data_IF_323403601305
#
_entry.id   IF_323403601305
#
_cell.length_a   1.000
_cell.length_b   1.000
_cell.length_c   1.000
_cell.angle_alpha   90.00
_cell.angle_beta   90.00
_cell.angle_gamma   90.00
#
_symmetry.space_group_name_H-M   'P 1'
#
loop_
_entity.id
_entity.type
_entity.pdbx_description
1 polymer ?
#
# COMPACT_ATOMS: atom_id res chain seq x y z
N UNK A 1 17.39 51.52 -18.41
CA UNK A 1 18.45 51.96 -18.06
C UNK A 1 18.81 50.41 -17.19
N UNK A 2 20.06 49.51 -18.06
CA UNK A 2 20.14 48.19 -17.31
C UNK A 2 21.37 48.15 -16.83
N UNK A 3 21.01 47.32 -15.45
CA UNK A 3 22.16 47.36 -15.08
C UNK A 3 23.50 46.37 -15.17
N UNK A 4 24.30 46.83 -15.43
CA UNK A 4 25.60 46.00 -15.68
C UNK A 4 26.19 44.94 -15.04
N UNK A 5 25.19 44.25 -14.19
CA UNK A 5 25.61 43.71 -13.47
C UNK A 5 26.15 41.50 -13.57
N UNK A 6 26.62 41.17 -14.22
CA UNK A 6 26.86 39.80 -14.83
C UNK A 6 26.33 38.83 -13.78
N UNK A 7 26.38 39.57 -12.32
CA UNK A 7 25.65 38.34 -11.10
C UNK A 7 24.08 38.15 -11.31
N UNK A 8 23.74 39.12 -12.03
CA UNK A 8 22.17 39.23 -11.45
C UNK A 8 21.44 39.22 -12.96
N UNK A 9 21.50 38.25 -13.66
CA UNK A 9 20.59 38.16 -14.64
C UNK A 9 19.37 37.90 -14.13
N UNK A 10 18.22 38.95 -14.87
CA UNK A 10 16.79 38.71 -14.80
C UNK A 10 16.15 37.32 -14.71
N UNK A 11 16.75 36.64 -15.21
CA UNK A 11 15.91 35.13 -15.56
C UNK A 11 16.69 34.06 -13.95
N UNK A 12 17.51 34.50 -13.07
CA UNK A 12 18.07 33.79 -12.24
C UNK A 12 16.41 33.56 -11.33
N UNK A 13 15.53 34.62 -11.27
CA UNK A 13 14.79 34.45 -10.05
C UNK A 13 13.28 34.31 -10.97
N UNK A 14 13.05 33.83 -11.92
CA UNK A 14 11.93 33.45 -12.26
C UNK A 14 12.18 31.79 -11.36
N UNK A 15 12.07 31.83 -10.08
CA UNK A 15 11.95 30.32 -9.09
C UNK A 15 10.17 30.71 -9.20
N UNK A 16 9.74 29.39 -9.62
CA UNK A 16 8.62 29.01 -10.10
C UNK A 16 8.30 28.85 -7.88
N UNK A 17 7.37 30.54 -7.58
CA UNK A 17 6.96 30.66 -6.29
C UNK A 17 5.72 30.64 -5.75
N UNK A 18 5.32 29.14 -5.65
CA UNK A 18 4.48 29.16 -4.80
C UNK A 18 3.24 28.01 -5.39
N UNK A 19 3.89 26.84 -6.30
CA UNK A 19 3.41 25.71 -6.78
C UNK A 19 4.10 24.96 -6.19
N UNK A 20 5.62 25.07 -6.09
CA UNK A 20 6.91 23.67 -5.24
C UNK A 20 6.80 23.47 -4.06
N UNK A 21 5.55 24.32 -2.83
CA UNK A 21 5.54 23.74 -1.81
C UNK A 21 4.17 23.14 -1.56
N UNK A 22 3.29 23.06 -2.58
CA UNK A 22 2.35 23.01 -1.98
C UNK A 22 1.68 21.23 -2.47
N UNK A 23 1.27 20.08 -2.16
CA UNK A 23 0.61 19.17 -2.89
C UNK A 23 -0.01 18.97 -4.06
N UNK A 24 0.46 18.35 -5.04
CA UNK A 24 -0.31 18.24 -6.13
C UNK A 24 -0.66 17.17 -6.50
N UNK A 25 -1.46 16.65 -6.92
CA UNK A 25 -2.09 15.66 -7.66
C UNK A 25 -1.47 15.09 -8.44
N UNK A 26 -0.46 15.55 -8.95
CA UNK A 26 0.20 15.07 -10.21
C UNK A 26 1.31 14.56 -9.48
N UNK A 27 1.98 15.26 -8.89
CA UNK A 27 2.93 14.76 -7.82
C UNK A 27 3.06 13.42 -6.84
N UNK A 28 1.87 13.59 -6.15
CA UNK A 28 1.15 12.24 -5.67
C UNK A 28 1.33 11.30 -6.43
N UNK A 29 1.07 11.39 -7.75
CA UNK A 29 0.49 9.95 -8.69
C UNK A 29 1.81 9.47 -8.68
N UNK A 30 2.69 10.61 -9.37
CA UNK A 30 4.35 10.70 -9.41
C UNK A 30 4.90 9.57 -8.81
N UNK A 31 4.99 10.34 -7.13
CA UNK A 31 5.71 9.37 -6.18
C UNK A 31 4.64 7.79 -5.68
N UNK A 32 3.44 7.69 -6.42
CA UNK A 32 2.80 6.63 -6.32
C UNK A 32 3.26 5.38 -7.32
N UNK A 33 4.00 5.62 -8.21
CA UNK A 33 4.09 5.01 -9.71
C UNK A 33 5.82 4.92 -9.18
N UNK A 34 6.67 5.92 -8.33
CA UNK A 34 8.12 5.64 -8.28
C UNK A 34 8.12 4.55 -6.76
N UNK A 35 7.28 4.98 -6.01
CA UNK A 35 6.80 3.86 -4.84
C UNK A 35 6.42 2.22 -5.61
N UNK A 36 5.35 2.43 -6.37
CA UNK A 36 5.09 1.25 -7.03
C UNK A 36 6.41 0.24 -7.68
N UNK A 37 7.28 1.17 -8.49
CA UNK A 37 8.77 0.65 -9.30
C UNK A 37 9.37 -0.02 -7.94
N UNK A 38 9.81 0.74 -6.96
CA UNK A 38 10.26 -0.13 -6.32
C UNK A 38 10.06 -1.49 -5.15
N UNK A 39 8.80 -1.29 -4.97
CA UNK A 39 8.40 -2.47 -4.60
C UNK A 39 8.07 -3.62 -5.90
N UNK A 40 7.60 -3.67 -6.94
CA UNK A 40 7.85 -4.40 -7.93
C UNK A 40 8.99 -4.56 -8.51
N UNK A 41 9.99 -4.08 -8.51
CA UNK A 41 11.72 -4.29 -8.69
C UNK A 41 12.23 -5.11 -7.53
N UNK A 42 12.10 -5.17 -6.06
CA UNK A 42 12.59 -5.81 -5.14
C UNK A 42 11.55 -6.97 -5.30
N UNK A 43 10.25 -7.23 -5.41
CA UNK A 43 9.48 -8.64 -5.71
C UNK A 43 9.99 -9.39 -6.43
N UNK A 44 10.06 -8.79 -7.65
CA UNK A 44 10.05 -9.57 -9.02
C UNK A 44 11.78 -10.27 -8.61
N UNK A 45 12.73 -9.33 -8.16
CA UNK A 45 14.10 -10.20 -7.83
C UNK A 45 14.10 -11.30 -6.20
N UNK A 46 13.28 -10.75 -5.47
CA UNK A 46 12.88 -11.74 -4.59
C UNK A 46 12.32 -13.58 -5.13
N UNK A 47 11.55 -13.18 -6.35
CA UNK A 47 10.82 -14.21 -7.19
C UNK A 47 12.14 -14.82 -8.06
N UNK A 48 12.81 -14.08 -8.53
CA UNK A 48 14.25 -14.32 -9.55
C UNK A 48 14.78 -15.44 -8.03
N UNK A 49 15.55 -14.45 -7.41
CA UNK A 49 16.17 -15.65 -6.40
C UNK A 49 15.57 -17.08 -5.91
N UNK A 50 14.09 -16.87 -5.79
CA UNK A 50 13.59 -18.06 -5.36
C UNK A 50 13.55 -18.67 -6.02
N UNK A 51 13.36 -18.87 -7.72
CA UNK A 51 13.65 -19.32 -8.66
C UNK A 51 14.79 -20.15 -9.31
N UNK A 52 15.91 -19.53 -8.36
CA UNK A 52 17.48 -20.12 -8.66
C UNK A 52 17.76 -21.05 -7.46
N UNK A 53 16.73 -21.28 -6.63
CA UNK A 53 16.85 -22.43 -5.10
C UNK A 53 17.54 -21.66 -4.23
N UNK A 54 17.68 -20.32 -4.13
CA UNK A 54 18.13 -19.53 -3.24
C UNK A 54 16.83 -19.61 -2.24
N UNK A 55 17.30 -19.67 -0.69
CA UNK A 55 16.43 -19.51 0.60
C UNK A 55 16.27 -17.82 0.72
N UNK A 56 14.78 -17.68 -0.04
CA UNK A 56 14.24 -16.37 0.33
C UNK A 56 13.85 -15.80 1.70
N UNK A 57 13.59 -16.90 3.08
CA UNK A 57 13.00 -16.56 4.06
C UNK A 57 13.56 -15.76 4.51
N UNK A 58 14.86 -15.60 4.51
CA UNK A 58 15.70 -14.40 5.31
C UNK A 58 15.73 -12.83 4.73
N UNK A 59 15.17 -12.98 3.41
CA UNK A 59 15.11 -11.49 2.27
C UNK A 59 13.57 -11.17 3.31
N UNK A 60 12.46 -12.25 3.20
CA UNK A 60 10.51 -12.14 3.24
C UNK A 60 10.99 -11.62 5.13
N UNK A 61 11.98 -12.11 6.14
CA UNK A 61 11.93 -12.15 7.42
C UNK A 61 12.25 -10.48 7.85
N UNK A 62 13.60 -9.69 6.42
CA UNK A 62 13.86 -8.28 6.65
C UNK A 62 13.18 -7.68 6.01
N UNK A 63 11.70 -8.27 5.14
CA UNK A 63 11.30 -7.57 4.59
C UNK A 63 9.95 -7.34 5.28
N UNK A 64 9.41 -8.46 6.05
CA UNK A 64 8.20 -7.78 6.98
C UNK A 64 8.92 -6.76 8.21
N UNK A 65 10.20 -7.20 8.94
CA UNK A 65 10.40 -6.21 9.85
C UNK A 65 10.76 -4.80 10.04
N UNK A 66 11.52 -5.02 8.29
CA UNK A 66 12.01 -3.45 8.71
C UNK A 66 10.70 -2.71 7.56
N UNK A 67 9.65 -3.75 6.72
CA UNK A 67 8.67 -2.81 6.62
C UNK A 67 7.63 -2.15 7.88
N UNK A 68 7.44 -3.04 8.55
CA UNK A 68 6.68 -2.91 9.59
C UNK A 68 7.59 -1.63 10.29
N UNK A 69 8.64 -1.43 10.40
CA UNK A 69 9.63 -0.69 11.21
C UNK A 69 9.53 0.98 10.33
N UNK A 70 9.91 0.73 8.84
CA UNK A 70 9.80 2.03 8.30
C UNK A 70 8.19 2.65 8.10
N UNK A 71 6.93 1.59 8.23
CA UNK A 71 5.88 1.80 8.58
C UNK A 71 5.52 3.21 9.16
N UNK A 72 5.64 2.41 10.48
CA UNK A 72 5.37 2.59 12.01
C UNK A 72 6.17 4.07 11.80
N UNK A 73 7.52 4.47 11.70
CA UNK A 73 8.11 5.63 10.92
C UNK A 73 7.67 6.39 10.51
N UNK A 74 6.79 5.88 9.82
CA UNK A 74 6.63 6.78 8.24
C UNK A 74 4.35 7.29 8.91
N UNK A 75 4.38 6.66 9.56
CA UNK A 75 3.09 6.94 10.57
C UNK A 75 3.18 7.41 11.58
N UNK A 76 4.06 7.60 12.33
CA UNK A 76 4.44 8.57 13.22
C UNK A 76 5.13 10.07 12.62
N UNK A 77 6.13 9.42 11.54
CA UNK A 77 6.79 10.97 11.53
C UNK A 77 6.38 11.35 9.80
N UNK A 78 4.77 11.80 9.10
CA UNK A 78 4.51 12.07 8.30
C UNK A 78 5.92 12.97 7.14
N UNK A 79 6.17 13.60 8.10
CA UNK A 79 7.79 14.50 7.08
C UNK A 79 8.94 13.56 6.96
N UNK A 80 9.29 12.55 7.67
CA UNK A 80 9.96 11.83 7.09
C UNK A 80 9.78 10.89 6.01
N UNK A 81 8.64 10.81 5.49
CA UNK A 81 8.09 10.34 4.61
C UNK A 81 8.61 10.23 2.89
N UNK A 82 9.40 11.23 2.55
CA UNK A 82 10.23 11.63 1.23
C UNK A 82 11.54 10.21 1.34
N UNK A 83 11.77 10.06 2.92
CA UNK A 83 13.02 8.93 2.71
C UNK A 83 12.23 7.54 3.23
N UNK A 84 11.64 7.23 4.00
CA UNK A 84 11.03 6.11 4.57
C UNK A 84 10.10 5.60 4.05
N UNK A 85 9.25 6.11 3.19
CA UNK A 85 8.47 5.34 1.93
C UNK A 85 9.29 4.49 1.07
N UNK A 86 10.00 5.10 0.38
CA UNK A 86 10.64 4.45 -0.84
C UNK A 86 11.23 3.16 -0.09
N UNK A 87 11.94 3.04 1.43
CA UNK A 87 12.81 2.20 1.75
C UNK A 87 11.49 1.14 2.32
N UNK A 88 10.36 1.65 2.95
CA UNK A 88 9.49 1.15 2.53
C UNK A 88 8.83 -0.01 1.78
N UNK A 89 8.53 0.51 0.59
CA UNK A 89 8.63 -0.12 -0.38
C UNK A 89 9.17 -1.11 -1.26
N UNK A 90 10.45 -1.28 -0.86
CA UNK A 90 11.27 -1.70 -1.63
C UNK A 90 11.38 -3.01 -0.55
N UNK A 91 11.24 -2.93 0.80
CA UNK A 91 11.41 -3.89 1.81
C UNK A 91 9.94 -4.36 1.99
N UNK A 92 8.86 -3.62 1.82
CA UNK A 92 8.00 -4.60 1.15
C UNK A 92 7.70 -5.36 0.07
N UNK A 93 8.44 -5.11 -1.15
CA UNK A 93 8.61 -5.80 -2.51
C UNK A 93 9.33 -7.20 -2.11
N UNK A 94 10.19 -7.53 -0.75
CA UNK A 94 10.87 -8.28 -0.66
C UNK A 94 10.10 -9.44 0.34
N UNK A 95 9.42 -8.89 1.17
CA UNK A 95 8.10 -9.29 1.59
C UNK A 95 7.05 -10.11 0.69
N UNK A 96 6.58 -9.60 0.03
CA UNK A 96 5.65 -9.72 -0.59
C UNK A 96 6.04 -10.73 -2.13
N UNK A 97 7.38 -10.51 -2.72
CA UNK A 97 7.87 -11.21 -3.24
C UNK A 97 7.96 -12.67 -2.83
N UNK A 98 8.86 -13.01 -1.79
CA UNK A 98 8.94 -13.73 -1.31
C UNK A 98 7.50 -15.07 -0.97
N UNK A 99 6.53 -14.15 0.11
CA UNK A 99 5.04 -14.80 -0.03
C UNK A 99 4.42 -15.67 -1.44
N UNK A 100 4.76 -14.38 -2.41
CA UNK A 100 4.21 -14.79 -3.76
C UNK A 100 5.05 -15.92 -4.72
N UNK A 101 6.26 -16.57 -4.46
CA UNK A 101 6.62 -17.05 -4.63
C UNK A 101 6.62 -18.71 -4.28
N UNK A 102 6.36 -18.51 -2.80
CA UNK A 102 5.82 -19.66 -1.99
C UNK A 102 4.58 -20.13 -2.41
N UNK A 103 3.76 -19.52 -2.90
CA UNK A 103 2.18 -20.05 -2.93
C UNK A 103 2.32 -19.95 -4.52
N UNK A 104 3.09 -19.66 -5.64
CA UNK A 104 3.20 -19.89 -6.56
C UNK A 104 3.49 -21.52 -6.89
N UNK A 105 4.53 -21.71 -6.20
CA UNK A 105 4.90 -23.13 -5.95
C UNK A 105 4.31 -24.36 -5.43
N UNK A 106 3.29 -23.55 -4.38
CA UNK A 106 1.93 -24.76 -4.32
C UNK A 106 0.60 -24.35 -5.50
N UNK A 107 0.35 -23.58 -5.78
CA UNK A 107 -0.38 -22.82 -6.51
C UNK A 107 -0.27 -22.03 -7.51
N UNK A 108 -0.03 -23.09 -8.78
CA UNK A 108 0.24 -22.02 -10.23
C UNK A 108 -0.57 -21.06 -10.55
N UNK A 109 -0.11 -20.19 -10.82
CA UNK A 109 -1.25 -18.72 -11.84
C UNK A 109 -1.77 -18.01 -10.66
N UNK A 110 -1.44 -18.46 -9.49
CA UNK A 110 -2.41 -17.69 -8.26
C UNK A 110 -1.82 -16.39 -8.18
N UNK A 111 -0.59 -15.96 -8.40
CA UNK A 111 -0.11 -14.39 -8.25
C UNK A 111 -0.67 -13.43 -9.27
N UNK A 112 -0.64 -14.01 -10.73
CA UNK A 112 -1.12 -13.58 -11.62
C UNK A 112 -2.62 -13.24 -11.39
N UNK A 113 -3.15 -14.27 -11.13
CA UNK A 113 -4.90 -13.62 -10.34
C UNK A 113 -5.13 -12.54 -9.78
N UNK A 114 -3.84 -12.65 -8.74
CA UNK A 114 -4.43 -11.98 -7.48
C UNK A 114 -3.70 -10.66 -7.95
N UNK A 115 -2.59 -10.42 -8.67
CA UNK A 115 -2.07 -8.93 -9.17
C UNK A 115 -3.24 -8.67 -10.28
N UNK A 116 -4.02 -9.61 -11.14
CA UNK A 116 -5.22 -8.77 -12.03
C UNK A 116 -6.20 -8.47 -10.80
N UNK A 117 -6.72 -9.16 -10.33
CA UNK A 117 -7.92 -8.53 -9.52
C UNK A 117 -7.64 -7.29 -8.48
N UNK A 118 -5.97 -7.26 -8.07
CA UNK A 118 -6.03 -6.32 -7.30
C UNK A 118 -5.65 -4.96 -8.44
N UNK A 119 -5.54 -5.07 -9.30
CA UNK A 119 -5.51 -4.38 -10.45
C UNK A 119 -6.86 -3.96 -11.07
N UNK A 120 -7.82 -4.89 -11.60
CA UNK A 120 -9.19 -4.54 -11.42
C UNK A 120 -9.70 -3.60 -10.28
N UNK A 121 -9.63 -3.94 -9.41
CA UNK A 121 -10.50 -3.82 -7.91
C UNK A 121 -10.18 -2.50 -7.82
N UNK A 122 -8.88 -1.76 -8.13
CA UNK A 122 -8.34 -0.43 -7.92
C UNK A 122 -8.60 0.52 -9.32
N UNK A 123 -8.52 -0.16 -10.18
CA UNK A 123 -8.97 0.67 -11.07
C UNK A 123 -10.51 0.63 -11.47
N UNK A 124 -10.98 -0.27 -10.82
CA UNK A 124 -13.07 0.15 -10.85
C UNK A 124 -13.15 1.15 -10.29
N UNK A 125 -12.57 1.04 -8.61
CA UNK A 125 -13.22 1.70 -7.65
C UNK A 125 -12.30 3.64 -7.70
N UNK A 126 -11.33 3.85 -8.29
CA UNK A 126 -10.68 5.05 -9.22
C UNK A 126 -11.53 5.25 -10.20
N UNK A 127 -12.43 4.65 -10.87
CA UNK A 127 -13.58 4.91 -11.70
C UNK A 127 -14.44 5.48 -11.29
N UNK A 128 -15.33 4.70 -10.42
CA UNK A 128 -16.42 5.13 -9.55
C UNK A 128 -16.26 5.92 -8.64
N UNK A 129 -14.79 6.56 -7.94
CA UNK A 129 -14.46 7.62 -7.15
C UNK A 129 -14.55 8.68 -8.32
N UNK A 130 -13.66 8.45 -9.14
CA UNK A 130 -13.61 10.11 -10.48
C UNK A 130 -14.98 10.32 -11.24
N UNK A 131 -15.64 9.41 -11.16
CA UNK A 131 -17.08 9.55 -11.77
C UNK A 131 -18.22 10.31 -10.50
N UNK A 132 -17.23 9.95 -9.06
CA UNK A 132 -17.79 10.98 -8.00
C UNK A 132 -19.63 10.15 -7.42
N UNK A 133 -19.72 8.49 -8.06
CA UNK A 133 -20.77 8.21 -7.91
C UNK A 133 -20.69 7.74 -6.45
N UNK A 134 -19.13 7.27 -6.25
CA UNK A 134 -18.92 7.21 -4.28
C UNK A 134 -18.94 8.57 -3.46
N UNK A 135 -19.57 9.19 -3.22
CA UNK A 135 -19.04 10.18 -2.26
C UNK A 135 -18.72 9.89 -0.76
N UNK A 136 -17.04 10.40 -0.21
CA UNK A 136 -16.84 9.71 1.03
C UNK A 136 -17.41 10.63 2.36
N UNK A 137 -18.22 10.13 3.01
CA UNK A 137 -19.43 11.13 3.95
C UNK A 137 -18.20 10.52 4.94
N UNK A 138 -18.42 11.23 6.12
CA UNK A 138 -18.13 11.57 7.42
C UNK A 138 -18.59 10.24 8.33
N UNK A 139 -19.40 9.64 7.99
CA UNK A 139 -20.28 8.07 8.21
C UNK A 139 -19.52 6.95 6.82
N UNK A 140 -19.81 6.92 6.19
CA UNK A 140 -18.58 6.06 5.76
C UNK A 140 -17.32 6.33 6.14
N UNK A 141 -16.53 7.00 5.94
CA UNK A 141 -15.36 6.96 6.58
C UNK A 141 -15.31 6.29 8.33
N UNK A 142 -16.03 7.21 9.04
CA UNK A 142 -16.07 6.24 10.57
C UNK A 142 -16.64 4.96 10.42
N UNK A 143 -17.18 4.34 9.12
CA UNK A 143 -17.53 2.95 9.45
C UNK A 143 -16.35 1.53 8.76
N UNK A 144 -15.67 2.27 7.67
CA UNK A 144 -14.63 1.68 7.20
C UNK A 144 -13.42 1.54 8.39
N UNK A 145 -13.22 3.23 8.69
CA UNK A 145 -12.32 2.98 9.57
C UNK A 145 -12.09 1.66 11.17
N UNK A 146 -13.64 2.18 11.43
CA UNK A 146 -13.93 0.99 12.58
C UNK A 146 -14.02 -0.31 12.03
N UNK A 147 -14.22 -0.65 10.79
CA UNK A 147 -13.89 -2.22 10.21
C UNK A 147 -12.27 -2.69 10.17
N UNK A 148 -11.84 -1.81 9.44
CA UNK A 148 -10.19 -2.11 9.58
C UNK A 148 -9.92 -1.85 11.08
N UNK A 149 -9.90 -1.08 11.84
CA UNK A 149 -9.60 -1.56 13.40
C UNK A 149 -10.19 -2.57 14.23
N UNK A 150 -11.49 -3.24 13.47
CA UNK A 150 -11.91 -4.35 14.01
C UNK A 150 -11.30 -5.60 13.31
N UNK A 151 -10.95 -5.74 12.07
CA UNK A 151 -9.97 -6.50 11.32
C UNK A 151 -8.31 -6.18 12.15
N UNK A 152 -8.30 -5.50 12.56
CA UNK A 152 -6.34 -5.61 13.18
C UNK A 152 -6.80 -6.05 14.38
N UNK A 153 -7.39 -5.74 15.09
CA UNK A 153 -7.77 -6.16 16.52
C UNK A 153 -7.87 -7.79 16.76
N UNK A 154 -9.18 -8.33 15.83
CA UNK A 154 -8.70 -9.93 15.40
C UNK A 154 -7.26 -10.33 14.91
N UNK A 155 -6.79 -9.88 14.28
CA UNK A 155 -5.60 -10.44 13.34
C UNK A 155 -4.88 -10.53 14.62
N UNK A 156 -3.98 -8.91 15.86
CA UNK A 156 -3.76 -9.33 16.97
C UNK A 156 -4.54 -10.39 17.96
N UNK A 157 -5.07 -10.47 18.06
CA UNK A 157 -5.94 -11.41 19.11
C UNK A 157 -5.15 -12.80 18.38
N UNK A 158 -5.31 -13.10 16.84
CA UNK A 158 -4.71 -14.67 16.53
C UNK A 158 -3.27 -14.53 16.75
N UNK A 159 -2.69 -13.47 16.50
CA UNK A 159 -1.03 -13.32 16.83
C UNK A 159 -0.66 -13.59 18.16
N UNK A 160 -1.46 -13.26 19.26
CA UNK A 160 -1.01 -13.28 20.64
C UNK A 160 -1.83 -14.70 20.77
N UNK A 161 -2.64 -15.52 20.23
CA UNK A 161 -2.99 -16.69 20.98
C UNK A 161 -2.33 -18.07 20.07
N UNK A 162 -1.69 -17.73 18.92
CA UNK A 162 -0.27 -18.17 18.23
C UNK A 162 0.62 -18.18 19.29
N UNK A 163 1.20 -17.07 19.76
CA UNK A 163 2.25 -17.25 20.72
C UNK A 163 1.96 -18.18 22.02
N UNK A 164 0.87 -18.21 22.31
CA UNK A 164 0.60 -18.74 23.61
C UNK A 164 0.28 -20.50 22.81
N UNK A 165 0.34 -21.02 21.55
CA UNK A 165 0.47 -22.31 20.84
C UNK A 165 -1.05 -22.89 21.30
N UNK A 166 -1.79 -21.72 21.03
CA UNK A 166 -3.41 -22.06 21.15
C UNK A 166 -3.74 -21.83 19.19
N UNK A 167 -4.08 -22.35 18.64
CA UNK A 167 -4.40 -21.91 17.34
C UNK A 167 -6.22 -22.35 17.72
N UNK A 168 -6.49 -20.65 17.26
CA UNK A 168 -7.86 -20.26 17.24
C UNK A 168 -8.79 -21.21 16.31
N UNK A 169 -9.88 -22.15 16.91
CA UNK A 169 -10.59 -22.77 15.59
C UNK A 169 -11.30 -21.81 14.79
N UNK A 170 -11.81 -21.96 13.75
CA UNK A 170 -12.81 -21.60 12.92
C UNK A 170 -11.78 -19.81 11.80
N UNK A 171 -10.71 -19.53 12.32
CA UNK A 171 -9.78 -18.38 11.31
C UNK A 171 -9.13 -18.87 10.78
N UNK A 172 -8.23 -20.25 10.71
CA UNK A 172 -7.55 -20.82 9.87
C UNK A 172 -8.60 -22.39 8.78
N UNK A 173 -9.74 -22.60 9.36
CA UNK A 173 -10.85 -23.08 8.42
C UNK A 173 -10.92 -22.75 7.08
N UNK A 174 -10.63 -24.33 6.44
CA UNK A 174 -10.86 -23.80 4.89
C UNK A 174 -12.40 -24.03 4.69
N UNK A 175 -13.30 -23.71 5.65
CA UNK A 175 -14.55 -24.04 5.30
C UNK A 175 -15.28 -22.58 5.06
N UNK A 176 -17.00 -22.88 4.64
CA UNK A 176 -17.61 -21.55 4.06
C UNK A 176 -17.40 -20.33 4.95
N UNK A 177 -17.52 -20.35 6.38
CA UNK A 177 -16.89 -19.53 6.56
C UNK A 177 -15.81 -18.27 6.44
N UNK A 178 -14.75 -19.29 6.46
CA UNK A 178 -13.63 -18.71 6.64
C UNK A 178 -13.64 -17.87 5.01
N UNK A 179 -13.96 -18.39 3.81
CA UNK A 179 -14.40 -18.03 2.53
C UNK A 179 -14.71 -16.39 2.74
N UNK A 180 -16.11 -16.73 3.12
CA UNK A 180 -16.94 -15.27 3.48
C UNK A 180 -16.18 -14.37 4.13
N UNK A 181 -15.31 -14.69 5.47
CA UNK A 181 -14.37 -13.26 6.12
C UNK A 181 -13.79 -12.82 5.40
N UNK A 182 -12.99 -14.00 4.43
CA UNK A 182 -11.89 -13.08 3.42
C UNK A 182 -12.71 -12.50 2.47
N UNK A 183 -14.13 -12.52 1.84
CA UNK A 183 -13.83 -11.72 0.91
C UNK A 183 -14.84 -10.59 1.40
N UNK A 184 -15.16 -10.39 3.08
CA UNK A 184 -15.44 -9.46 3.66
C UNK A 184 -14.37 -8.29 3.71
N UNK A 185 -13.10 -8.94 4.34
CA UNK A 185 -12.33 -8.18 4.35
C UNK A 185 -11.68 -7.83 3.07
N UNK A 186 -11.43 -8.37 2.30
CA UNK A 186 -11.00 -7.81 0.94
C UNK A 186 -12.02 -6.90 0.32
N UNK A 187 -13.29 -6.66 0.79
CA UNK A 187 -14.53 -5.60 0.56
C UNK A 187 -14.08 -4.50 1.37
N UNK A 188 -13.69 -4.61 2.43
CA UNK A 188 -12.91 -3.97 3.28
C UNK A 188 -11.98 -3.03 3.10
N UNK A 189 -10.99 -4.01 2.63
CA UNK A 189 -9.24 -3.35 2.09
C UNK A 189 -9.60 -2.61 0.73
N UNK A 190 -11.03 -2.82 -0.06
CA UNK A 190 -11.30 -2.21 -1.32
C UNK A 190 -11.85 -0.57 -0.79
N UNK A 191 -12.81 -0.43 -0.01
CA UNK A 191 -13.22 0.52 0.56
C UNK A 191 -12.22 1.67 1.20
N UNK A 192 -10.74 0.77 2.10
CA UNK A 192 -9.96 1.60 2.54
C UNK A 192 -8.70 2.31 1.00
N UNK A 193 -9.04 1.87 -0.12
CA UNK A 193 -8.10 2.27 -1.04
C UNK A 193 -8.92 3.60 -1.95
N UNK A 194 -10.69 3.81 -1.46
CA UNK A 194 -11.43 4.69 -1.85
C UNK A 194 -11.47 6.01 -0.50
N UNK A 195 -10.72 5.75 0.42
CA UNK A 195 -10.53 6.94 1.55
C UNK A 195 -9.02 7.16 1.52
N UNK A 196 -8.27 6.43 0.88
CA UNK A 196 -7.24 7.00 0.53
C UNK A 196 -6.84 8.00 -0.76
N UNK A 197 -7.91 7.56 -1.44
CA UNK A 197 -7.91 8.66 -2.74
C UNK A 197 -8.80 9.93 -2.38
N UNK A 198 -9.78 9.78 -1.55
CA UNK A 198 -10.28 11.08 -0.67
C UNK A 198 -9.28 11.73 0.34
N UNK A 199 -8.35 11.16 0.81
CA UNK A 199 -7.38 11.82 1.64
C UNK A 199 -6.60 12.16 0.62
N UNK A 200 -6.39 11.92 -0.36
CA UNK A 200 -4.96 12.17 -1.61
C UNK A 200 -6.07 13.38 -1.80
N UNK A 201 -7.36 14.11 -2.34
CA UNK A 201 -7.91 15.04 -2.49
C UNK A 201 -8.32 16.00 -2.21
N UNK A 202 -8.82 15.75 -0.62
CA UNK A 202 -8.39 16.80 0.03
C UNK A 202 -7.33 17.10 0.29
N UNK A 203 -6.23 16.37 0.42
CA UNK A 203 -4.52 16.98 0.97
C UNK A 203 -4.38 18.29 -0.21
N UNK A 204 -5.13 17.71 -1.33
CA UNK A 204 -4.25 18.21 -3.16
C UNK A 204 -5.50 20.10 -2.62
N UNK A 205 -6.49 19.81 -2.40
CA UNK A 205 -7.74 20.69 -2.79
C UNK A 205 -7.38 21.66 -1.21
N UNK A 206 -7.00 21.17 -0.43
CA UNK A 206 -5.95 22.24 0.99
C UNK A 206 -4.88 23.00 1.34
N UNK A 207 -4.39 22.93 0.39
CA UNK A 207 -3.17 23.17 -0.53
C UNK A 207 -2.06 22.36 0.60
N UNK A 208 -1.90 21.22 1.25
CA UNK A 208 -1.16 20.43 2.29
C UNK A 208 0.35 20.16 1.63
N UNK A 209 1.41 20.44 2.67
CA UNK A 209 1.98 20.88 2.52
C UNK A 209 3.05 19.64 1.30
N UNK A 210 4.07 19.75 0.43
CA UNK A 210 5.13 18.88 -0.51
C UNK A 210 5.02 17.81 0.00
N UNK A 211 5.67 17.54 1.30
CA UNK A 211 5.71 16.25 1.71
C UNK A 211 4.82 15.48 2.03
N UNK A 212 3.56 16.01 2.04
CA UNK A 212 1.97 15.25 2.30
C UNK A 212 2.10 14.38 0.86
N UNK A 213 2.33 14.71 -0.51
CA UNK A 213 2.17 13.87 -1.30
C UNK A 213 3.02 12.86 -1.64
N UNK A 214 3.87 12.42 -0.81
CA UNK A 214 5.08 10.98 -0.04
C UNK A 214 3.98 10.13 0.67
N UNK A 215 3.47 10.75 1.75
CA UNK A 215 2.81 10.51 2.78
C UNK A 215 1.11 9.78 2.19
N UNK A 216 0.97 10.58 1.63
CA UNK A 216 -0.37 10.08 0.91
C UNK A 216 -0.05 8.82 -0.24
N UNK A 217 1.43 8.81 -0.95
CA UNK A 217 1.57 7.84 -1.65
C UNK A 217 2.24 6.28 -1.22
N UNK A 218 2.37 6.40 0.33
CA UNK A 218 2.87 5.54 1.31
C UNK A 218 1.68 4.88 1.52
N UNK A 219 0.56 5.74 1.98
CA UNK A 219 -0.99 4.84 2.72
C UNK A 219 -1.62 4.25 1.57
N UNK A 220 -1.52 4.70 0.44
CA UNK A 220 -2.11 4.35 -0.87
C UNK A 220 -1.24 3.02 -1.07
N UNK A 221 0.23 3.18 -1.15
CA UNK A 221 0.92 1.71 -1.10
C UNK A 221 0.24 0.69 -0.12
N UNK A 222 0.36 1.11 1.12
CA UNK A 222 0.05 0.10 2.52
C UNK A 222 -1.37 -0.59 1.98
N UNK A 223 -2.40 0.09 1.97
CA UNK A 223 -3.80 -0.40 1.37
C UNK A 223 -3.85 -0.99 0.11
N UNK A 224 -2.80 -0.87 -1.35
CA UNK A 224 -2.97 -1.66 -2.25
C UNK A 224 -1.90 -2.79 -1.81
N UNK A 225 -1.11 -3.22 -0.84
CA UNK A 225 -0.50 -3.80 -0.36
C UNK A 225 -0.98 -4.89 0.29
N UNK A 226 -2.21 -4.53 1.07
CA UNK A 226 -2.91 -5.04 2.02
C UNK A 226 -4.03 -6.04 1.17
N UNK A 227 -4.54 -5.22 0.10
CA UNK A 227 -5.76 -5.36 -0.65
C UNK A 227 -4.93 -6.44 -1.58
N UNK A 228 -3.62 -6.95 -1.95
CA UNK A 228 -3.11 -8.05 -2.81
C UNK A 228 -3.08 -9.57 -1.70
N UNK A 229 -2.56 -9.03 -0.64
CA UNK A 229 -2.58 -10.15 0.21
C UNK A 229 -4.03 -10.56 0.91
N UNK A 230 -4.72 -10.09 1.00
CA UNK A 230 -5.87 -10.80 0.94
C UNK A 230 -6.72 -11.36 -0.08
N UNK A 231 -7.07 -10.76 -1.23
CA UNK A 231 -6.96 -11.36 -2.36
C UNK A 231 -6.08 -12.61 -2.79
N UNK A 232 -4.79 -12.89 -2.47
CA UNK A 232 -3.99 -13.74 -2.60
C UNK A 232 -4.27 -14.79 -1.15
N UNK A 233 -4.73 -14.65 -0.70
CA UNK A 233 -5.18 -15.42 1.15
C UNK A 233 -6.78 -16.00 0.27
N UNK A 234 -7.53 -15.84 -0.15
CA UNK A 234 -9.00 -15.67 -0.57
C UNK A 234 -8.63 -16.60 -1.83
N UNK A 235 -7.76 -16.70 -2.38
CA UNK A 235 -7.70 -17.32 -3.93
C UNK A 235 -7.15 -18.70 -2.72
N UNK A 236 -5.99 -18.65 -2.36
CA UNK A 236 -5.46 -19.88 -1.56
C UNK A 236 -6.64 -20.48 -0.82
N UNK A 237 -7.47 -20.05 -0.14
CA UNK A 237 -9.05 -20.70 0.29
C UNK A 237 -9.59 -21.21 -0.42
N UNK A 238 -10.08 -20.80 -2.01
CA UNK A 238 -10.18 -20.90 -2.33
C UNK A 238 -10.23 -22.54 -3.64
N UNK A 239 -8.66 -22.69 -3.72
CA UNK A 239 -8.06 -23.24 -4.14
C UNK A 239 -7.45 -25.00 -3.40
N UNK A 240 -7.73 -24.81 -2.36
CA UNK A 240 -7.63 -25.63 -1.08
C UNK A 240 -8.26 -26.42 -0.86
#
# INVERSE_FOLDING_TARGET
MRSGNPVLKNNTFQRSSGQDQTMTLGGTVAKITLLFLFLLGTALYTWYQYSQGVNVTIMMLIGAIGGLIFALITAFFPKAAPVTAPIYAALEGFFIGGISAFLEGSYSGIVIQAVSLTLAVMGVLLFLYATRVIKVTKNFRLMVVSATLGIFVVYLINFVMNFFGMQVPYLHSSGPIGIGISIFIVAIAALNLVLDFDFIEQGVNRGAPKHMEWYGAFGLIVTLVWLYIEILRLLQKIRR
#
